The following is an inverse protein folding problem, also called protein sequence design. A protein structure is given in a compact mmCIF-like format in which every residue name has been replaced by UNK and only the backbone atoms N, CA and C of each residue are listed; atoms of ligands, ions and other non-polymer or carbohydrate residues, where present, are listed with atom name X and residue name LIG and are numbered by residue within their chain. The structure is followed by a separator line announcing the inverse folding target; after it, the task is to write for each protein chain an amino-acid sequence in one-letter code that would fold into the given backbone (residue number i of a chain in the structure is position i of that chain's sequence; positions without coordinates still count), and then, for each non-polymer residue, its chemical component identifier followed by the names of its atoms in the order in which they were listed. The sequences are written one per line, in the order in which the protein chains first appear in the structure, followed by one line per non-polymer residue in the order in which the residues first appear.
data_IF_152032013241
#
_entry.id   IF_152032013241
#
_cell.length_a   1.000
_cell.length_b   1.000
_cell.length_c   1.000
_cell.angle_alpha   90.00
_cell.angle_beta   90.00
_cell.angle_gamma   90.00
#
_symmetry.space_group_name_H-M   'P 1'
#
loop_
_entity.id
_entity.type
_entity.pdbx_description
1 polymer ?
#
# COMPACT_ATOMS: atom_id res chain seq x y z
N UNK A 1 12.22 12.34 -22.77
CA UNK A 1 12.04 12.36 -21.25
C UNK A 1 10.71 11.93 -20.92
N UNK A 2 9.67 12.45 -21.79
CA UNK A 2 8.40 11.78 -20.64
C UNK A 2 8.34 10.78 -20.76
N UNK A 3 8.76 9.88 -21.91
CA UNK A 3 8.66 8.02 -22.19
C UNK A 3 8.93 7.47 -20.58
N UNK A 4 9.86 7.69 -20.35
CA UNK A 4 10.79 6.98 -18.55
C UNK A 4 9.77 7.49 -18.28
N UNK A 5 9.58 8.45 -17.96
CA UNK A 5 8.10 9.19 -16.56
C UNK A 5 6.95 8.17 -16.61
N UNK A 6 6.39 8.14 -17.66
CA UNK A 6 4.99 7.59 -17.64
C UNK A 6 4.98 6.05 -17.46
N UNK A 7 6.65 5.16 -17.85
CA UNK A 7 7.08 3.70 -17.38
C UNK A 7 7.08 3.55 -15.78
N UNK A 8 7.68 4.51 -15.34
CA UNK A 8 7.80 4.45 -13.89
C UNK A 8 6.22 4.67 -13.47
N UNK A 9 5.70 5.22 -13.99
CA UNK A 9 4.02 5.42 -13.44
C UNK A 9 3.45 4.24 -13.30
N UNK A 10 3.43 3.49 -14.48
CA UNK A 10 2.37 2.14 -14.34
C UNK A 10 3.77 1.16 -13.98
N UNK A 11 4.94 1.52 -13.98
CA UNK A 11 5.25 0.04 -13.20
C UNK A 11 5.42 0.15 -11.76
N UNK A 12 5.13 1.49 -11.36
CA UNK A 12 4.74 1.62 -9.63
C UNK A 12 3.31 0.71 -9.42
N UNK A 13 2.11 1.31 -9.95
CA UNK A 13 0.71 0.59 -10.33
C UNK A 13 1.00 -0.60 -10.39
N UNK A 14 1.76 -1.31 -11.10
CA UNK A 14 1.87 -2.70 -11.14
C UNK A 14 2.44 -3.36 -10.14
N UNK A 15 3.62 -2.74 -9.55
CA UNK A 15 3.70 -3.38 -8.00
C UNK A 15 2.98 -3.23 -7.09
N UNK A 16 2.27 -2.35 -7.19
CA UNK A 16 1.28 -1.57 -6.17
C UNK A 16 0.41 -2.91 -5.80
N UNK A 17 0.13 -3.33 -7.16
CA UNK A 17 -1.51 -4.63 -7.14
C UNK A 17 -0.62 -5.76 -7.07
N UNK A 18 0.79 -5.89 -7.23
CA UNK A 18 0.99 -7.27 -6.69
C UNK A 18 1.16 -7.25 -5.82
N UNK A 19 1.81 -6.46 -5.00
CA UNK A 19 1.79 -6.25 -3.61
C UNK A 19 0.54 -6.41 -2.56
N UNK A 20 -0.78 -5.72 -3.29
CA UNK A 20 -1.83 -6.12 -3.02
C UNK A 20 -2.22 -7.65 -2.53
N UNK A 21 -2.27 -8.03 -4.20
CA UNK A 21 -2.58 -9.35 -4.20
C UNK A 21 -1.69 -10.38 -3.53
N UNK A 22 -0.70 -10.32 -3.31
CA UNK A 22 0.28 -11.04 -2.21
C UNK A 22 -0.10 -11.01 -0.97
N UNK A 23 -0.70 -9.79 -0.45
CA UNK A 23 -1.22 -9.53 1.04
C UNK A 23 -2.20 -10.17 1.12
N UNK A 24 -3.12 -10.41 -0.04
CA UNK A 24 -4.47 -10.45 0.11
C UNK A 24 -4.73 -12.24 -0.04
N UNK A 25 -3.83 -12.94 -0.81
CA UNK A 25 -3.93 -14.28 -1.38
C UNK A 25 -3.12 -15.16 -0.88
N UNK A 26 -2.39 -14.16 -0.02
CA UNK A 26 -0.93 -15.03 0.73
C UNK A 26 -1.10 -14.82 2.17
N UNK A 27 -0.67 -13.53 2.51
CA UNK A 27 -0.43 -13.23 4.13
C UNK A 27 -1.88 -13.37 4.91
N UNK A 28 -2.85 -12.67 4.28
CA UNK A 28 -4.15 -12.66 5.43
C UNK A 28 -4.44 -14.43 5.44
N UNK A 29 -4.87 -15.37 4.72
CA UNK A 29 -5.09 -16.78 4.65
C UNK A 29 -4.00 -17.50 5.69
N UNK A 30 -2.48 -17.42 5.59
CA UNK A 30 -1.64 -17.76 5.98
C UNK A 30 -1.91 -16.97 7.68
N UNK A 31 -2.28 -15.64 8.53
CA UNK A 31 -2.88 -15.10 9.22
C UNK A 31 -4.22 -15.84 9.74
N UNK A 32 -5.05 -15.97 9.54
CA UNK A 32 -6.33 -17.13 9.54
C UNK A 32 -6.10 -17.57 10.48
N UNK A 33 -4.84 -18.90 9.62
CA UNK A 33 -5.02 -20.51 9.80
C UNK A 33 -4.00 -20.31 10.77
N UNK A 34 -3.61 -19.56 10.96
CA UNK A 34 -2.60 -19.47 12.83
C UNK A 34 -2.93 -18.48 13.64
N UNK A 35 -4.46 -18.07 13.59
CA UNK A 35 -4.42 -17.59 14.66
C UNK A 35 -4.26 -15.80 14.96
N UNK A 36 -3.65 -15.42 13.79
CA UNK A 36 -2.90 -14.02 13.91
C UNK A 36 -4.12 -12.84 13.94
N UNK A 37 -5.13 -12.97 13.39
CA UNK A 37 -6.44 -12.19 13.11
C UNK A 37 -7.76 -12.43 14.22
N UNK A 38 -7.68 -13.67 15.01
CA UNK A 38 -8.32 -14.02 15.55
C UNK A 38 -8.43 -13.49 17.34
N UNK A 39 -9.65 -13.44 17.84
CA UNK A 39 -9.99 -12.17 19.05
C UNK A 39 -9.93 -13.11 19.98
N UNK A 40 -9.08 -12.94 20.73
CA UNK A 40 -8.98 -14.14 21.92
C UNK A 40 -8.36 -15.39 22.18
N UNK A 41 -7.31 -15.29 20.90
CA UNK A 41 -6.50 -16.43 20.96
C UNK A 41 -5.34 -15.60 20.38
N UNK A 42 -4.13 -16.74 21.23
CA UNK A 42 -3.45 -16.41 20.87
C UNK A 42 -2.63 -16.35 19.69
N UNK A 43 -2.04 -16.15 18.74
CA UNK A 43 -0.75 -16.33 17.57
C UNK A 43 0.05 -17.77 18.05
N UNK A 44 -0.23 -18.43 16.91
CA UNK A 44 0.98 -19.71 17.11
C UNK A 44 2.08 -19.13 17.45
N UNK A 45 2.84 -18.99 18.44
CA UNK A 45 4.56 -18.95 18.93
C UNK A 45 5.42 -19.40 17.93
N UNK A 46 5.41 -21.09 16.99
CA UNK A 46 6.25 -21.10 16.17
C UNK A 46 6.24 -20.63 14.86
N UNK A 47 5.19 -19.86 14.23
CA UNK A 47 4.82 -19.25 13.41
C UNK A 47 4.86 -17.88 13.68
N UNK A 48 5.17 -17.22 14.47
CA UNK A 48 5.46 -15.89 14.11
C UNK A 48 6.63 -15.06 13.52
N UNK A 49 7.75 -16.29 14.01
CA UNK A 49 9.10 -15.26 12.96
C UNK A 49 8.59 -15.81 11.54
N UNK A 50 8.01 -16.96 11.03
CA UNK A 50 7.61 -16.95 9.51
C UNK A 50 6.50 -16.05 9.26
N UNK A 51 5.74 -15.60 9.92
CA UNK A 51 4.78 -14.50 9.48
C UNK A 51 5.10 -13.25 9.48
N UNK A 52 6.50 -12.89 10.35
CA UNK A 52 7.13 -11.53 10.38
C UNK A 52 7.85 -11.44 8.91
N UNK A 53 8.37 -12.18 9.06
CA UNK A 53 9.47 -12.78 7.77
C UNK A 53 8.45 -12.43 6.29
N UNK A 54 7.67 -12.99 6.41
CA UNK A 54 6.45 -12.86 5.42
C UNK A 54 6.09 -11.40 5.19
N UNK A 55 5.99 -10.84 5.96
CA UNK A 55 5.08 -9.41 5.79
C UNK A 55 5.65 -8.33 5.90
N UNK A 56 7.05 -8.06 7.02
CA UNK A 56 7.66 -7.08 7.61
C UNK A 56 8.76 -6.82 5.98
N UNK A 57 9.47 -7.13 6.09
CA UNK A 57 10.42 -6.99 5.09
C UNK A 57 10.16 -6.49 3.58
N UNK A 58 9.12 -7.11 3.32
CA UNK A 58 8.30 -6.97 2.07
C UNK A 58 7.64 -5.72 1.79
N UNK A 59 6.88 -5.23 3.15
CA UNK A 59 6.34 -3.86 3.47
C UNK A 59 6.98 -2.94 3.63
N UNK A 60 8.41 -3.14 3.81
CA UNK A 60 9.88 -2.37 4.22
C UNK A 60 9.87 -2.17 2.31
N UNK A 61 10.85 -3.06 2.32
CA UNK A 61 11.28 -3.21 0.74
C UNK A 61 10.17 -2.33 -0.10
N UNK A 62 8.71 -2.37 -0.23
CA UNK A 62 7.39 -2.00 -0.66
C UNK A 62 7.63 -0.14 -0.65
N UNK A 63 8.10 0.17 0.76
CA UNK A 63 8.23 1.76 1.17
C UNK A 63 9.21 2.19 0.62
N UNK A 64 10.38 1.60 0.81
CA UNK A 64 11.41 2.07 0.16
C UNK A 64 11.39 2.30 -1.49
N UNK A 65 10.66 0.97 -1.45
CA UNK A 65 10.45 1.79 -3.58
C UNK A 65 9.55 2.66 -3.81
N UNK A 66 8.60 2.48 -2.70
CA UNK A 66 7.71 3.93 -2.99
C UNK A 66 8.37 4.99 -3.02
N UNK A 67 9.12 5.23 -1.63
CA UNK A 67 9.67 6.84 -1.57
C UNK A 67 10.69 7.48 -2.93
N UNK A 68 11.67 6.10 -3.38
CA UNK A 68 12.23 6.49 -4.29
C UNK A 68 11.90 6.91 -5.55
N UNK A 69 10.21 6.48 -6.12
CA UNK A 69 9.81 6.24 -7.20
C UNK A 69 8.94 7.20 -7.51
N UNK A 70 8.09 7.61 -6.71
CA UNK A 70 7.20 8.90 -6.09
C UNK A 70 7.41 10.10 -6.85
N UNK A 71 8.35 10.73 -6.07
CA UNK A 71 8.98 12.02 -7.22
C UNK A 71 9.09 11.79 -8.54
N UNK A 72 9.11 10.84 -9.44
CA UNK A 72 9.41 10.40 -10.91
C UNK A 72 8.33 9.96 -11.09
N UNK A 73 7.25 10.03 -10.70
CA UNK A 73 5.87 9.47 -11.34
C UNK A 73 5.04 10.99 -11.90
N UNK A 74 4.82 11.02 -13.00
CA UNK A 74 4.24 12.12 -13.53
C UNK A 74 2.60 12.27 -13.77
N UNK A 75 2.21 11.29 -14.18
CA UNK A 75 0.77 10.63 -14.93
C UNK A 75 0.45 9.29 -13.96
N UNK A 76 -1.01 9.04 -14.12
CA UNK A 76 -1.50 8.19 -13.17
C UNK A 76 -1.62 8.30 -11.19
N UNK A 77 -0.91 9.34 -10.99
CA UNK A 77 -1.19 9.90 -9.48
C UNK A 77 -2.08 9.56 -9.00
N UNK A 78 -3.85 10.19 -9.37
CA UNK A 78 -4.91 9.74 -9.02
C UNK A 78 -5.02 7.91 -8.68
N UNK A 79 -4.57 7.05 -9.48
CA UNK A 79 -4.97 5.58 -9.03
C UNK A 79 -3.58 5.26 -7.81
N UNK A 80 -1.98 5.72 -8.33
CA UNK A 80 -0.99 5.67 -7.58
C UNK A 80 -1.30 6.01 -5.78
N UNK A 81 -1.47 7.09 -5.84
CA UNK A 81 -1.73 7.73 -4.82
C UNK A 81 -2.72 7.36 -3.38
N UNK A 82 -4.03 7.21 -3.85
CA UNK A 82 -4.50 6.39 -2.75
C UNK A 82 -3.88 5.07 -2.89
N UNK A 83 -3.85 4.36 -3.47
CA UNK A 83 -3.37 2.88 -3.88
C UNK A 83 -1.94 2.41 -2.77
N UNK A 84 -0.99 3.57 -2.64
CA UNK A 84 0.07 3.73 -2.06
C UNK A 84 -0.06 4.03 -0.67
N UNK A 85 -0.87 5.22 -0.62
CA UNK A 85 -1.64 5.45 1.30
C UNK A 85 -2.31 4.07 1.71
N UNK A 86 -3.14 3.53 0.79
CA UNK A 86 -3.73 2.26 1.10
C UNK A 86 -3.20 0.72 1.39
N UNK A 87 -2.42 0.98 0.59
CA UNK A 87 -1.23 -0.47 0.98
C UNK A 87 -0.40 -0.42 2.15
N UNK A 88 0.30 1.08 2.59
CA UNK A 88 0.98 1.11 3.61
C UNK A 88 0.13 1.31 4.56
N UNK A 89 -0.88 1.98 5.26
CA UNK A 89 -1.53 1.79 6.46
C UNK A 89 -2.19 0.48 6.70
N UNK A 90 -3.20 -0.10 5.54
CA UNK A 90 -3.49 -1.59 6.13
C UNK A 90 -2.63 -2.39 6.15
N UNK A 91 -1.27 -2.33 5.58
CA UNK A 91 0.46 -3.81 5.39
C UNK A 91 0.53 -3.24 7.11
N UNK A 92 0.51 -2.48 7.07
CA UNK A 92 1.15 -1.62 8.52
C UNK A 92 0.42 -2.23 9.91
N UNK A 93 -0.94 -2.81 9.64
CA UNK A 93 -1.72 -3.45 10.70
C UNK A 93 -1.22 -4.88 9.89
N UNK A 94 -1.11 -5.43 9.35
CA UNK A 94 -0.90 -6.59 8.72
C UNK A 94 -0.14 -6.95 9.57
N UNK A 95 1.70 -6.23 9.45
CA UNK A 95 2.99 -6.39 10.25
C UNK A 95 2.54 -6.26 11.72
N UNK A 96 1.47 -5.60 12.50
CA UNK A 96 1.76 -5.45 13.58
C UNK A 96 0.92 -6.50 14.35
N UNK A 97 0.11 -7.49 13.56
CA UNK A 97 -0.77 -8.31 13.98
C UNK A 97 0.20 -9.87 14.20
N UNK A 98 1.48 -9.53 14.08
CA UNK A 98 2.43 -10.60 14.22
C UNK A 98 3.03 -10.24 15.75
N UNK A 99 2.69 -9.23 16.15
CA UNK A 99 3.18 -8.79 17.63
C UNK A 99 2.20 -8.67 18.82
N UNK A 100 0.81 -8.44 18.23
CA UNK A 100 -0.24 -7.95 18.96
C UNK A 100 -1.35 -8.79 18.47
N UNK A 101 -1.57 -9.75 17.80
CA UNK A 101 -2.44 -11.19 17.51
C UNK A 101 -3.59 -9.90 16.85
N UNK A 102 -4.68 -10.62 17.30
CA UNK A 102 -6.32 -10.05 16.81
C UNK A 102 -6.57 -8.60 17.37
N UNK A 103 -5.54 -7.88 18.41
CA UNK A 103 -5.93 -6.91 19.30
C UNK A 103 -5.93 -5.68 17.88
N UNK A 104 -4.50 -6.08 16.76
CA UNK A 104 -4.78 -5.04 15.82
C UNK A 104 -6.15 -5.23 15.15
N UNK A 105 -6.98 -5.60 15.61
CA UNK A 105 -8.29 -5.23 14.96
C UNK A 105 -8.84 -3.51 15.18
N UNK A 106 -9.11 -4.10 16.55
CA UNK A 106 -9.68 -2.52 17.35
C UNK A 106 -8.51 -1.29 17.68
N UNK A 107 -7.12 -1.80 17.04
CA UNK A 107 -6.34 -0.74 16.73
C UNK A 107 -6.58 -0.17 15.03
N UNK A 108 -7.54 -0.86 14.14
CA UNK A 108 -7.95 -0.46 12.99
C UNK A 108 -9.23 0.38 13.50
N UNK A 109 -10.13 0.15 14.25
CA UNK A 109 -11.49 0.67 14.15
C UNK A 109 -10.96 1.94 14.68
N UNK A 110 -9.74 2.59 15.27
CA UNK A 110 -9.65 3.60 16.17
C UNK A 110 -8.94 4.70 15.13
N UNK A 111 -8.32 3.62 14.28
CA UNK A 111 -7.41 4.52 13.19
C UNK A 111 -8.03 5.02 11.77
N UNK A 112 -8.87 5.02 11.70
CA UNK A 112 -10.06 3.99 10.27
C UNK A 112 -10.29 5.32 9.69
N UNK A 113 -10.45 6.60 10.60
CA UNK A 113 -10.66 7.83 10.54
C UNK A 113 -9.52 8.17 9.47
N UNK A 114 -8.19 8.12 9.61
CA UNK A 114 -7.24 8.57 8.82
C UNK A 114 -6.85 7.80 7.39
N UNK A 115 -7.26 6.68 7.02
CA UNK A 115 -7.21 6.64 5.57
C UNK A 115 -8.43 7.22 4.92
N UNK A 116 -9.55 7.10 5.88
CA UNK A 116 -11.24 7.56 5.23
C UNK A 116 -10.85 9.21 4.65
N UNK A 117 -9.61 9.71 5.35
CA UNK A 117 -9.58 10.86 4.88
C UNK A 117 -8.37 11.28 4.29
N UNK A 118 -7.22 10.50 4.61
CA UNK A 118 -6.13 10.49 3.05
C UNK A 118 -6.22 9.96 1.81
N UNK A 119 -7.22 8.73 1.68
CA UNK A 119 -7.11 8.59 0.35
C UNK A 119 -8.08 9.15 0.00
N UNK A 120 -9.06 10.41 0.17
CA UNK A 120 -10.14 11.30 -0.76
C UNK A 120 -8.81 12.57 -0.85
N UNK A 121 -8.18 13.00 -0.07
CA UNK A 121 -7.37 13.69 -0.32
C UNK A 121 -5.82 13.53 -1.15
N UNK A 122 -5.65 12.19 -1.40
CA UNK A 122 -4.86 11.79 -1.88
C UNK A 122 -5.11 11.71 -4.02
N UNK A 123 -6.49 11.12 -3.63
CA UNK A 123 -6.95 11.15 -5.08
C UNK A 123 -7.05 12.36 -5.72
N UNK A 124 -7.65 13.21 -4.83
CA UNK A 124 -8.14 14.93 -5.11
C UNK A 124 -6.21 14.90 -5.63
N UNK A 125 -5.25 15.29 -4.81
CA UNK A 125 -3.82 15.72 -5.10
C UNK A 125 -3.22 14.79 -6.46
N UNK A 126 -3.89 13.91 -6.52
CA UNK A 126 -2.93 12.98 -7.51
C UNK A 126 -3.97 13.58 -9.29
N UNK A 127 -5.41 13.70 -9.21
CA UNK A 127 -6.04 14.16 -10.09
C UNK A 127 -5.81 15.37 -10.61
N UNK A 128 -5.40 16.34 -10.00
CA UNK A 128 -4.72 17.74 -10.04
C UNK A 128 -3.62 17.45 -10.83
N UNK A 129 -2.67 17.08 -10.42
CA UNK A 129 -1.27 15.90 -11.03
C UNK A 129 -1.30 15.61 -12.76
N UNK A 130 -2.95 14.81 -12.83
CA UNK A 130 -2.66 14.06 -14.00
C UNK A 130 -3.34 15.23 -14.92
N UNK A 131 -4.53 16.42 -14.31
CA UNK A 131 -4.64 17.15 -15.28
C UNK A 131 -3.80 18.32 -15.67
N UNK A 132 -2.75 18.41 -15.07
CA UNK A 132 -1.51 19.66 -15.18
C UNK A 132 -0.50 18.81 -15.84
N UNK A 133 -0.14 17.49 -15.65
CA UNK A 133 0.16 16.83 -16.97
C UNK A 133 -0.13 16.35 -18.75
N UNK A 134 -1.40 15.95 -18.52
CA UNK A 134 -2.07 15.99 -19.47
C UNK A 134 -2.67 17.52 -20.71
N UNK A 135 -2.79 18.75 -19.85
CA UNK A 135 -2.63 19.63 -20.22
C UNK A 135 -1.22 20.22 -20.96
N UNK A 136 -0.21 19.87 -19.77
CA UNK A 136 1.02 20.24 -20.49
C UNK A 136 1.32 19.46 -21.99
N UNK A 137 1.23 18.29 -21.89
CA UNK A 137 1.44 17.41 -23.55
C UNK A 137 0.43 17.86 -24.95
N UNK A 138 -1.04 18.42 -24.32
CA UNK A 138 -1.82 18.98 -25.09
C UNK A 138 -0.94 20.07 -25.90
N UNK A 139 -0.36 21.21 -25.23
CA UNK A 139 0.28 22.64 -25.63
C UNK A 139 1.37 21.78 -26.17
N UNK A 140 1.93 21.12 -25.98
CA UNK A 140 3.78 20.36 -26.89
C UNK A 140 3.37 19.53 -28.28
N UNK A 141 1.98 19.67 -28.40
CA UNK A 141 1.64 18.59 -29.55
C UNK A 141 0.55 19.79 -30.55
N UNK A 142 0.52 21.31 -30.31
CA UNK A 142 -0.12 22.32 -31.13
C UNK A 142 1.17 23.36 -31.66
#
# INVERSE_FOLDING_TARGET
MATNRSNISIYLLIVSIIITAYFFLVVIPYGNKYDFFSEGLDPKADKVPYYFLMTTPILIGYVVFVARSIKKVAYLCCLNYPLIIFNIYFFSFICLSAETGGAVLWLMIFTILIPLILIPISFIAGLIKDIKYLRRNDFYNQ
#
